data_IF_305551971029
#
_entry.id   IF_305551971029
#
_cell.length_a   1.000
_cell.length_b   1.000
_cell.length_c   1.000
_cell.angle_alpha   90.00
_cell.angle_beta   90.00
_cell.angle_gamma   90.00
#
_symmetry.space_group_name_H-M   'P 1'
#
loop_
_entity.id
_entity.type
_entity.pdbx_description
1 polymer ?
#
# COMPACT_ATOMS: atom_id res chain seq x y z
N UNK A 1 -1.41 4.50 18.18
CA UNK A 1 -0.57 4.01 17.17
C UNK A 1 -0.19 5.26 15.93
N UNK A 2 0.76 5.25 15.62
CA UNK A 2 1.13 6.19 14.60
C UNK A 2 1.01 6.93 13.28
N UNK A 3 -0.75 6.89 13.15
CA UNK A 3 -1.42 6.77 11.66
C UNK A 3 -0.89 8.25 11.05
N UNK A 4 -0.96 9.58 12.05
CA UNK A 4 -0.42 10.60 11.54
C UNK A 4 1.61 10.47 10.78
N UNK A 5 2.18 9.62 11.22
CA UNK A 5 3.28 9.70 10.47
C UNK A 5 3.31 8.96 9.23
N UNK A 6 2.45 7.62 9.39
CA UNK A 6 1.89 7.20 8.20
C UNK A 6 1.59 7.85 6.99
N UNK A 7 0.47 8.66 7.20
CA UNK A 7 0.00 9.77 6.54
C UNK A 7 0.95 10.42 6.24
N UNK A 8 1.51 11.18 6.86
CA UNK A 8 2.98 11.97 6.25
C UNK A 8 4.30 11.61 6.18
N UNK A 9 3.96 10.05 4.97
CA UNK A 9 4.97 9.13 4.91
C UNK A 9 4.27 9.19 3.20
N UNK A 10 2.66 8.66 3.24
CA UNK A 10 2.23 9.07 2.00
C UNK A 10 1.96 9.99 1.27
N UNK A 11 1.97 11.05 2.08
CA UNK A 11 1.68 12.35 1.73
C UNK A 11 3.08 13.19 0.66
N UNK A 12 3.86 13.03 1.56
CA UNK A 12 5.35 13.23 1.20
C UNK A 12 5.58 12.76 -0.09
N UNK A 13 5.53 11.11 -0.33
CA UNK A 13 5.36 10.29 -1.42
C UNK A 13 5.35 10.69 -2.66
N UNK A 14 3.80 11.20 -2.48
CA UNK A 14 3.20 11.53 -3.89
C UNK A 14 3.02 13.04 -3.63
N UNK A 15 3.61 14.10 -3.01
CA UNK A 15 3.67 15.51 -3.15
C UNK A 15 5.34 15.25 -4.45
N UNK A 16 6.46 14.58 -4.60
CA UNK A 16 7.51 13.83 -5.05
C UNK A 16 7.23 13.24 -5.86
N UNK A 17 5.95 13.09 -6.22
CA UNK A 17 5.44 11.92 -7.54
C UNK A 17 6.37 10.50 -7.76
N UNK A 18 6.58 10.00 -6.61
CA UNK A 18 7.00 8.83 -6.20
C UNK A 18 6.75 7.65 -6.97
N UNK A 19 7.15 6.54 -7.39
CA UNK A 19 6.46 5.66 -8.01
C UNK A 19 5.58 4.85 -7.14
N UNK A 20 4.06 4.55 -7.35
CA UNK A 20 3.19 3.56 -6.34
C UNK A 20 4.77 2.82 -5.23
N UNK A 21 5.14 1.75 -6.01
CA UNK A 21 6.38 0.74 -5.58
C UNK A 21 7.20 1.46 -4.27
N UNK A 22 7.70 2.56 -4.97
CA UNK A 22 8.31 3.49 -3.34
C UNK A 22 7.56 3.87 -2.32
N UNK A 23 6.21 4.53 -2.80
CA UNK A 23 4.93 4.57 -1.65
C UNK A 23 4.73 3.33 -0.98
N UNK A 24 4.43 2.49 -1.00
CA UNK A 24 4.06 1.31 -1.24
C UNK A 24 5.78 0.42 0.01
N UNK A 25 6.87 0.59 -0.42
CA UNK A 25 7.42 -0.19 0.53
C UNK A 25 7.86 1.14 1.71
N UNK A 26 7.72 2.48 1.90
CA UNK A 26 8.13 3.35 2.48
C UNK A 26 7.31 2.71 3.79
N UNK A 27 5.91 2.74 3.77
CA UNK A 27 5.28 2.72 4.78
C UNK A 27 5.47 0.95 5.18
N UNK A 28 4.93 0.33 4.31
CA UNK A 28 5.49 -1.20 5.29
C UNK A 28 6.89 -1.29 5.66
N UNK A 29 8.28 -0.77 4.91
CA UNK A 29 9.15 -0.58 6.25
C UNK A 29 9.17 -0.04 7.39
N UNK A 30 8.54 1.32 7.34
CA UNK A 30 8.41 1.88 8.85
C UNK A 30 7.33 1.24 9.84
N UNK A 31 6.35 0.12 9.30
CA UNK A 31 5.78 -0.54 10.12
C UNK A 31 6.28 -1.76 10.33
N UNK A 32 7.10 -2.20 9.70
CA UNK A 32 8.06 -3.77 10.12
C UNK A 32 8.92 -3.07 10.85
N UNK A 33 9.79 -1.91 11.00
CA UNK A 33 10.49 -1.39 11.58
C UNK A 33 10.52 -0.85 12.87
N UNK A 34 9.00 -0.03 13.30
CA UNK A 34 8.83 1.18 14.02
C UNK A 34 8.93 0.70 15.40
N UNK A 35 8.94 -0.78 15.66
CA UNK A 35 9.06 -1.60 17.11
C UNK A 35 10.59 -1.86 17.28
N UNK A 36 11.17 -2.09 15.74
CA UNK A 36 12.89 -2.84 16.33
C UNK A 36 13.63 -1.15 16.40
N UNK A 37 13.47 -0.64 15.88
CA UNK A 37 14.32 1.05 16.00
C UNK A 37 13.71 1.88 17.21
N UNK A 38 12.76 1.07 18.22
CA UNK A 38 12.28 2.45 19.56
C UNK A 38 11.91 3.94 18.85
N UNK A 39 11.00 3.61 17.49
CA UNK A 39 10.81 5.39 17.32
C UNK A 39 9.79 5.58 18.30
N UNK A 40 10.73 6.66 19.06
CA UNK A 40 9.93 7.55 20.08
C UNK A 40 9.25 9.15 19.52
N UNK A 41 10.29 8.81 18.66
CA UNK A 41 10.02 10.60 17.78
C UNK A 41 9.61 10.55 16.32
N UNK A 42 9.22 11.38 16.13
CA UNK A 42 8.76 11.30 14.32
C UNK A 42 9.02 13.04 14.32
N UNK A 43 9.62 13.00 12.99
CA UNK A 43 10.18 13.98 12.71
C UNK A 43 10.41 13.88 11.27
N UNK A 44 10.62 14.98 10.08
CA UNK A 44 10.49 14.95 8.49
C UNK A 44 12.41 14.29 8.24
N UNK A 45 12.87 14.23 8.92
CA UNK A 45 14.28 13.95 8.67
C UNK A 45 14.30 12.19 8.41
N UNK A 46 13.41 11.24 9.67
CA UNK A 46 13.29 10.06 9.30
C UNK A 46 12.03 10.04 8.37
N UNK A 47 11.02 10.72 7.90
CA UNK A 47 10.26 10.27 6.72
C UNK A 47 11.38 10.21 5.32
N UNK A 48 11.74 11.14 4.96
CA UNK A 48 13.02 11.20 4.40
C UNK A 48 14.09 10.16 4.22
N UNK A 49 14.44 9.95 5.26
CA UNK A 49 15.03 8.23 5.42
C UNK A 49 13.96 7.24 5.09
N UNK A 50 13.18 6.99 5.20
CA UNK A 50 12.55 5.77 4.68
C UNK A 50 12.28 6.29 3.46
N UNK A 51 11.82 7.05 3.04
CA UNK A 51 11.78 7.59 1.62
C UNK A 51 12.87 6.87 0.57
N UNK A 52 13.67 7.54 1.21
CA UNK A 52 15.48 7.41 0.67
C UNK A 52 15.85 5.74 0.61
N UNK A 53 15.35 5.31 1.43
CA UNK A 53 15.75 3.83 1.63
C UNK A 53 15.02 3.04 1.14
N UNK A 54 13.29 3.41 0.68
CA UNK A 54 12.81 2.97 -0.50
C UNK A 54 12.70 3.51 -2.00
N UNK A 55 13.72 3.91 -2.21
CA UNK A 55 13.70 4.66 -3.13
C UNK A 55 15.02 3.29 -4.29
N UNK A 56 15.84 3.71 -2.93
CA UNK A 56 17.04 2.49 -3.18
C UNK A 56 16.93 1.29 -3.38
N UNK A 57 15.77 0.93 -2.53
CA UNK A 57 15.61 -0.55 -2.72
C UNK A 57 14.55 -0.69 -3.88
N UNK A 58 13.83 0.05 -4.53
CA UNK A 58 13.03 -0.14 -5.87
C UNK A 58 13.65 -0.24 -6.97
N UNK A 59 14.85 0.20 -6.81
CA UNK A 59 16.01 0.98 -8.33
C UNK A 59 15.23 1.52 -8.82
N UNK A 60 14.80 3.10 -8.05
CA UNK A 60 13.93 4.25 -8.84
C UNK A 60 15.15 5.60 -8.48
N UNK A 61 15.25 5.87 -9.97
CA UNK A 61 15.99 7.13 -10.19
C UNK A 61 16.05 8.44 -9.45
N UNK A 62 16.99 9.13 -9.12
CA UNK A 62 17.38 10.23 -8.34
C UNK A 62 16.69 10.57 -6.64
N UNK A 63 17.43 10.41 -5.90
CA UNK A 63 17.55 10.56 -4.61
C UNK A 63 17.98 12.01 -3.90
N UNK A 64 18.69 12.75 -5.11
CA UNK A 64 19.41 14.04 -4.61
C UNK A 64 18.26 14.89 -4.42
N UNK A 65 17.01 15.22 -4.42
CA UNK A 65 16.04 16.20 -4.03
C UNK A 65 15.67 15.99 -2.56
N UNK A 66 16.04 14.81 -2.12
CA UNK A 66 15.43 14.70 -0.50
C UNK A 66 16.30 15.08 0.53
N UNK A 67 17.86 15.21 -0.03
CA UNK A 67 18.97 15.13 1.11
C UNK A 67 19.07 16.83 0.81
N UNK A 68 18.37 17.90 0.27
CA UNK A 68 18.57 19.33 0.30
C UNK A 68 17.79 20.05 0.69
N UNK A 69 16.67 19.18 1.01
CA UNK A 69 15.56 19.62 2.04
C UNK A 69 15.33 19.31 3.41
N UNK A 70 15.98 18.15 4.06
CA UNK A 70 16.18 18.74 5.74
C UNK A 70 17.86 18.50 5.91
N UNK A 71 18.05 17.91 7.67
CA UNK A 71 19.45 17.72 7.55
C UNK A 71 20.17 16.69 6.85
N UNK A 72 20.42 16.61 6.66
CA UNK A 72 21.67 15.64 5.70
C UNK A 72 22.06 14.53 6.69
N UNK A 73 22.85 14.83 7.64
CA UNK A 73 23.56 14.30 8.40
C UNK A 73 22.73 13.58 9.66
N UNK A 74 21.54 13.95 9.93
CA UNK A 74 20.37 13.43 10.62
C UNK A 74 19.43 12.51 9.94
N UNK A 75 19.36 12.62 8.34
CA UNK A 75 18.65 11.72 7.36
C UNK A 75 20.09 10.49 7.22
N UNK A 76 20.91 10.84 7.10
CA UNK A 76 22.17 9.61 6.66
C UNK A 76 22.46 8.82 7.92
N UNK A 77 21.83 9.12 9.67
CA UNK A 77 21.82 8.67 10.73
C UNK A 77 20.68 7.45 10.87
N UNK A 78 19.54 7.87 10.18
CA UNK A 78 18.43 7.23 10.32
C UNK A 78 18.77 6.44 9.05
N UNK A 79 19.16 6.43 8.21
CA UNK A 79 19.14 5.84 7.12
C UNK A 79 19.88 4.52 7.47
N UNK A 80 21.20 4.77 7.68
CA UNK A 80 22.05 3.67 8.69
C UNK A 80 20.74 2.85 9.59
N UNK A 81 20.69 3.23 10.71
CA UNK A 81 19.87 2.54 11.15
C UNK A 81 18.80 1.80 10.57
N UNK A 82 17.86 2.39 9.58
CA UNK A 82 17.20 1.44 8.79
C UNK A 82 17.50 0.58 8.37
N UNK A 83 18.19 0.53 7.19
CA UNK A 83 19.38 -0.80 7.00
C UNK A 83 19.66 -1.32 7.39
N UNK A 84 20.42 -0.87 9.08
CA UNK A 84 20.75 -2.10 9.77
C UNK A 84 19.38 -3.31 10.62
N UNK A 85 18.61 -2.53 10.63
CA UNK A 85 17.13 -3.01 11.61
C UNK A 85 16.49 -3.80 10.34
N UNK A 86 16.59 -3.87 8.82
CA UNK A 86 16.10 -4.83 8.35
C UNK A 86 17.26 -6.12 7.94
N UNK A 87 18.43 -5.95 8.54
CA UNK A 87 19.22 -7.24 8.01
C UNK A 87 19.65 -7.33 6.67
N UNK A 88 19.22 -6.26 5.66
CA UNK A 88 19.41 -6.38 4.33
C UNK A 88 18.57 -7.15 3.68
N UNK A 89 17.05 -7.37 4.54
CA UNK A 89 16.46 -8.35 3.68
C UNK A 89 15.38 -7.10 3.44
N UNK A 90 15.75 -6.94 1.24
CA UNK A 90 14.68 -5.72 1.25
C UNK A 90 13.58 -6.40 0.36
N UNK A 91 13.29 -7.42 0.45
CA UNK A 91 11.83 -8.22 0.09
C UNK A 91 10.61 -7.69 0.16
N UNK A 92 9.99 -6.51 0.00
CA UNK A 92 8.89 -6.10 0.55
C UNK A 92 7.63 -6.22 -0.51
N UNK A 93 6.94 -6.76 -0.17
CA UNK A 93 5.45 -7.30 -0.95
C UNK A 93 5.05 -5.74 -1.03
N UNK A 94 4.47 -5.11 -2.22
CA UNK A 94 3.89 -3.95 -2.85
C UNK A 94 2.08 -4.44 -2.95
N UNK A 95 1.14 -3.81 -1.98
CA UNK A 95 -0.29 -3.80 -2.10
C UNK A 95 -0.39 -3.05 -3.24
N UNK A 96 0.36 -2.60 -3.58
CA UNK A 96 -0.13 -1.15 -4.80
C UNK A 96 -0.14 -2.25 -5.99
N UNK A 97 0.87 -2.50 -6.40
CA UNK A 97 1.45 -3.20 -7.78
C UNK A 97 0.46 -4.89 -7.13
N UNK A 98 -0.33 -5.45 -6.11
CA UNK A 98 -1.10 -6.42 -6.47
C UNK A 98 -2.37 -6.20 -6.60
N UNK A 99 -3.09 -5.10 -5.93
CA UNK A 99 -4.21 -4.55 -6.41
C UNK A 99 -4.13 -3.96 -7.57
N UNK A 100 -3.39 -3.11 -8.55
CA UNK A 100 -3.18 -3.38 -9.64
C UNK A 100 -3.36 -4.79 -10.69
N UNK A 101 -2.74 -5.61 -10.32
CA UNK A 101 -2.68 -7.05 -10.92
C UNK A 101 -3.66 -7.34 -10.78
N UNK A 102 -4.56 -7.22 -9.81
CA UNK A 102 -6.02 -8.34 -9.40
C UNK A 102 -6.55 -7.34 -10.67
N UNK A 103 -7.16 -6.15 -10.95
CA UNK A 103 -8.31 -5.27 -11.93
C UNK A 103 -7.60 -5.75 -13.14
N UNK A 104 -6.04 -6.30 -13.72
CA UNK A 104 -6.13 -6.66 -14.83
C UNK A 104 -6.10 -8.06 -14.69
N UNK A 105 -6.39 -8.74 -13.68
CA UNK A 105 -6.89 -10.12 -13.93
C UNK A 105 -8.46 -10.46 -14.24
N UNK A 106 -8.96 -9.79 -13.18
CA UNK A 106 -10.66 -9.26 -13.75
C UNK A 106 -11.01 -8.90 -15.32
N UNK A 107 -10.34 -7.82 -15.53
CA UNK A 107 -10.43 -7.64 -17.29
C UNK A 107 -9.90 -8.65 -17.88
N UNK A 108 -8.66 -9.46 -17.44
CA UNK A 108 -8.30 -10.41 -18.72
C UNK A 108 -9.50 -11.68 -18.73
N UNK A 109 -9.92 -11.89 -17.38
CA UNK A 109 -11.48 -13.25 -17.02
C UNK A 109 -12.56 -12.71 -17.48
N UNK A 110 -12.97 -11.18 -17.53
CA UNK A 110 -14.01 -11.20 -18.28
C UNK A 110 -14.77 -10.81 -16.46
N UNK A 111 -14.54 -10.60 -15.95
CA UNK A 111 -14.78 -10.33 -14.51
C UNK A 111 -15.34 -9.03 -14.28
N UNK A 112 -14.81 -8.40 -14.89
CA UNK A 112 -15.33 -6.45 -14.90
C UNK A 112 -15.44 -6.48 -16.52
N UNK A 113 -16.42 -5.76 -16.20
CA UNK A 113 -17.73 -5.06 -17.49
C UNK A 113 -17.96 -3.33 -17.46
N UNK A 114 -17.48 -2.85 -18.39
CA UNK A 114 -18.00 -1.57 -18.42
C UNK A 114 -19.43 -1.98 -19.14
N UNK A 115 -20.45 -1.44 -18.64
CA UNK A 115 -21.56 -0.91 -18.74
C UNK A 115 -22.71 -0.70 -18.26
N UNK A 116 -23.24 0.73 -18.55
CA UNK A 116 -24.45 1.45 -17.76
C UNK A 116 -25.91 0.65 -17.98
N UNK A 117 -26.27 -0.35 -18.47
CA UNK A 117 -27.19 -1.14 -18.85
C UNK A 117 -27.21 -2.40 -19.08
N UNK A 118 -27.85 -3.29 -18.42
CA UNK A 118 -28.44 -4.36 -18.62
C UNK A 118 -27.68 -5.41 -17.52
N UNK A 119 -28.47 -5.75 -16.31
CA UNK A 119 -28.26 -6.78 -15.27
C UNK A 119 -28.84 -7.94 -15.46
N UNK A 120 -28.20 -9.33 -16.23
CA UNK A 120 -28.54 -10.10 -16.06
C UNK A 120 -27.13 -11.16 -15.89
N UNK A 121 -25.91 -11.08 -15.58
CA UNK A 121 -24.94 -11.47 -15.90
C UNK A 121 -24.57 -12.00 -14.33
N UNK A 122 -24.68 -12.65 -12.93
CA UNK A 122 -24.07 -12.83 -11.47
C UNK A 122 -22.91 -12.86 -11.81
N UNK A 123 -22.52 -13.47 -12.63
CA UNK A 123 -20.69 -13.84 -12.77
C UNK A 123 -19.83 -12.34 -13.56
N UNK A 124 -20.22 -11.21 -13.55
CA UNK A 124 -19.36 -10.04 -14.14
C UNK A 124 -19.70 -9.16 -12.98
N UNK A 125 -18.91 -8.72 -13.04
CA UNK A 125 -18.92 -7.16 -12.42
C UNK A 125 -18.46 -5.69 -12.92
N UNK A 126 -19.94 -5.69 -13.01
CA UNK A 126 -20.23 -4.02 -13.96
C UNK A 126 -19.79 -3.07 -13.04
N UNK A 127 -18.62 -2.54 -13.90
CA UNK A 127 -18.27 -0.66 -13.09
C UNK A 127 -18.60 0.29 -14.40
N UNK A 128 -19.35 1.67 -13.86
CA UNK A 128 -19.11 2.22 -14.86
C UNK A 128 -17.69 2.84 -15.78
N UNK A 129 -16.68 3.02 -15.10
CA UNK A 129 -15.28 3.44 -15.55
C UNK A 129 -14.20 2.61 -14.72
N UNK A 130 -13.33 1.93 -15.45
CA UNK A 130 -12.27 0.91 -14.84
C UNK A 130 -11.14 1.95 -14.37
N UNK A 131 -10.90 2.99 -14.87
CA UNK A 131 -10.05 4.11 -13.91
C UNK A 131 -10.54 4.32 -12.46
N UNK A 132 -11.70 5.12 -12.50
CA UNK A 132 -12.72 5.40 -11.66
C UNK A 132 -12.73 3.93 -10.46
N UNK A 133 -12.67 2.70 -10.70
CA UNK A 133 -12.99 1.52 -10.20
C UNK A 133 -11.47 1.64 -9.39
N UNK A 134 -10.60 2.26 -9.89
CA UNK A 134 -9.32 2.02 -9.37
C UNK A 134 -8.87 2.87 -8.62
N UNK A 135 -8.97 4.18 -9.00
CA UNK A 135 -8.89 4.94 -8.36
C UNK A 135 -9.37 4.82 -6.61
N UNK A 136 -10.91 4.88 -6.57
CA UNK A 136 -11.24 4.35 -4.91
C UNK A 136 -11.02 3.16 -4.27
N UNK A 137 -10.56 2.25 -5.31
CA UNK A 137 -9.80 0.68 -4.94
C UNK A 137 -8.67 1.28 -4.15
N UNK A 138 -7.65 2.48 -4.90
CA UNK A 138 -5.88 3.12 -4.17
C UNK A 138 -6.81 3.71 -2.96
N UNK A 139 -7.92 4.53 -2.88
CA UNK A 139 -8.63 5.00 -2.04
C UNK A 139 -8.92 4.09 -0.33
N UNK A 140 -8.94 3.27 -0.86
CA UNK A 140 -9.35 1.85 0.44
C UNK A 140 -8.58 1.31 0.83
N UNK A 141 -7.49 1.48 -0.40
CA UNK A 141 -5.89 0.68 0.00
C UNK A 141 -5.12 1.86 1.06
N UNK A 142 -5.12 2.68 0.58
CA UNK A 142 -5.01 3.74 1.34
C UNK A 142 -5.16 4.05 3.13
N UNK A 143 -6.50 3.79 3.04
CA UNK A 143 -7.22 3.37 4.49
C UNK A 143 -6.61 2.03 4.97
N UNK A 144 -6.49 0.60 4.18
CA UNK A 144 -6.22 -0.12 4.84
C UNK A 144 -4.66 -0.34 5.27
N UNK A 145 -3.69 0.61 4.67
CA UNK A 145 -2.14 0.20 4.85
C UNK A 145 -2.26 1.00 6.34
N UNK A 146 -3.12 1.73 6.49
CA UNK A 146 -2.82 2.46 7.54
C UNK A 146 -3.36 1.64 9.36
N UNK A 147 -3.65 0.65 8.76
CA UNK A 147 -4.22 -0.10 9.83
C UNK A 147 -2.78 -0.87 10.56
N UNK A 148 -3.42 -0.80 11.99
CA UNK A 148 -2.90 -1.32 13.21
C UNK A 148 -2.33 -2.94 12.95
N UNK A 149 -3.40 -3.30 12.43
CA UNK A 149 -3.40 -4.93 12.16
C UNK A 149 -2.85 -5.65 10.52
N UNK A 150 -2.54 -4.53 9.61
CA UNK A 150 -2.21 -4.94 8.27
C UNK A 150 -1.12 -5.43 8.37
N UNK A 151 -0.03 -5.43 8.98
CA UNK A 151 1.30 -6.78 8.80
C UNK A 151 0.50 -8.42 9.22
N UNK A 152 -0.37 -8.72 9.53
CA UNK A 152 -0.88 -9.69 10.44
C UNK A 152 -1.60 -10.82 8.90
N UNK A 153 -2.01 -10.01 7.64
CA UNK A 153 -3.13 -10.23 6.48
C UNK A 153 -2.03 -10.37 5.47
N UNK A 154 -2.14 -11.11 4.68
CA UNK A 154 -1.42 -11.38 3.17
C UNK A 154 -1.86 -10.55 2.33
N UNK A 155 -0.19 -10.24 1.51
CA UNK A 155 -1.14 -9.36 -0.06
C UNK A 155 -2.28 -9.90 -0.60
N UNK A 156 -2.46 -10.49 -0.60
CA UNK A 156 -3.53 -10.73 -1.66
C UNK A 156 -4.73 -10.66 -0.61
N UNK A 157 -5.04 -10.74 0.52
CA UNK A 157 -6.12 -10.46 0.87
C UNK A 157 -6.58 -8.78 1.42
N UNK A 158 -5.17 -8.38 1.82
CA UNK A 158 -5.20 -6.54 1.60
C UNK A 158 -5.78 -6.33 0.05
N UNK A 159 -5.38 -6.72 -1.19
CA UNK A 159 -5.55 -6.09 -2.32
C UNK A 159 -6.94 -6.57 -2.41
N UNK A 160 -7.69 -7.26 -2.17
CA UNK A 160 -9.09 -7.90 -2.53
C UNK A 160 -9.68 -7.03 -1.64
N UNK A 161 -9.54 -7.17 -0.21
CA UNK A 161 -9.93 -5.80 0.78
C UNK A 161 -10.16 -4.31 -0.25
N UNK A 162 -9.27 -4.51 -0.85
CA UNK A 162 -9.59 -2.86 -1.58
C UNK A 162 -9.91 -2.98 -2.34
N UNK A 163 -10.08 -3.33 -3.19
CA UNK A 163 -11.04 -3.70 -4.38
C UNK A 163 -12.47 -3.42 -4.06
N UNK A 164 -13.14 -3.54 -2.37
CA UNK A 164 -14.48 -3.28 -2.14
C UNK A 164 -15.39 -3.94 -3.34
N UNK A 165 -15.28 -5.27 -3.91
CA UNK A 165 -16.38 -6.20 -4.08
C UNK A 165 -16.94 -6.73 -3.67
N UNK A 166 -17.97 -7.26 -4.32
CA UNK A 166 -18.80 -8.92 -3.31
C UNK A 166 -18.37 -9.77 -3.49
N UNK A 167 -18.52 -10.29 -2.50
CA UNK A 167 -17.71 -11.63 -1.96
C UNK A 167 -17.58 -12.83 -2.70
N UNK A 168 -18.30 -13.43 -3.51
CA UNK A 168 -18.59 -14.07 -4.65
C UNK A 168 -17.66 -14.10 -5.75
N UNK A 169 -16.99 -12.49 -5.74
CA UNK A 169 -15.77 -12.50 -6.76
C UNK A 169 -14.36 -12.79 -6.25
N UNK A 170 -14.54 -12.68 -4.92
CA UNK A 170 -12.79 -12.99 -4.37
C UNK A 170 -12.23 -14.23 -4.80
N UNK A 171 -12.27 -15.42 -4.49
CA UNK A 171 -12.03 -16.94 -4.84
C UNK A 171 -11.88 -17.02 -6.75
N UNK A 172 -12.19 -16.35 -7.36
CA UNK A 172 -12.53 -15.86 -9.01
C UNK A 172 -11.21 -15.08 -9.38
N UNK A 173 -10.52 -14.26 -8.28
CA UNK A 173 -9.37 -13.82 -8.94
C UNK A 173 -8.64 -14.20 -8.34
N UNK A 174 -8.42 -14.62 -7.19
CA UNK A 174 -6.97 -14.94 -6.63
C UNK A 174 -7.78 -16.42 -5.75
N UNK A 175 -6.61 -17.62 -5.89
CA UNK A 175 -7.07 -18.81 -5.10
C UNK A 175 -6.42 -19.23 -3.82
N UNK A 176 -7.48 -19.37 -2.62
CA UNK A 176 -6.72 -19.75 -1.47
C UNK A 176 -6.21 -18.24 -0.49
N UNK A 177 -7.52 -17.41 -0.57
CA UNK A 177 -7.68 -16.40 0.41
C UNK A 177 -8.60 -16.93 1.36
N UNK A 178 -8.51 -16.34 2.62
CA UNK A 178 -8.84 -16.19 3.93
C UNK A 178 -10.18 -14.96 3.97
N UNK A 179 -11.61 -15.43 3.48
CA UNK A 179 -12.77 -14.76 3.71
C UNK A 179 -13.11 -13.92 4.63
N UNK A 180 -12.59 -14.55 6.01
CA UNK A 180 -12.53 -13.97 7.31
C UNK A 180 -11.71 -12.86 7.25
N UNK A 181 -10.57 -12.68 6.68
CA UNK A 181 -9.17 -12.22 6.86
C UNK A 181 -9.81 -10.77 5.64
N UNK A 182 -10.61 -10.96 4.98
CA UNK A 182 -10.96 -9.78 4.14
C UNK A 182 -11.97 -9.04 4.38
N UNK A 183 -12.90 -9.73 5.31
CA UNK A 183 -14.27 -9.19 6.09
C UNK A 183 -13.76 -8.12 7.17
N UNK A 184 -12.63 -9.25 8.19
CA UNK A 184 -11.97 -8.51 9.05
C UNK A 184 -10.85 -6.73 8.89
N UNK A 185 -10.02 -7.11 7.12
CA UNK A 185 -9.72 -5.55 7.03
C UNK A 185 -10.87 -4.92 6.72
N UNK A 186 -12.00 -4.94 5.84
CA UNK A 186 -12.37 -4.29 5.60
C UNK A 186 -13.64 -3.44 6.89
N UNK A 187 -13.96 -4.41 7.78
CA UNK A 187 -14.50 -3.81 8.63
C UNK A 187 -13.60 -2.39 9.75
N UNK A 188 -12.59 -3.36 10.19
CA UNK A 188 -11.68 -2.46 10.53
C UNK A 188 -11.17 -0.87 9.68
N UNK A 189 -11.46 -1.19 8.13
CA UNK A 189 -10.69 -0.04 7.89
C UNK A 189 -11.70 1.26 7.95
N UNK A 190 -13.17 0.94 7.61
CA UNK A 190 -14.55 1.66 7.89
C UNK A 190 -14.57 2.36 8.99
N UNK A 191 -13.43 2.28 10.26
CA UNK A 191 -13.36 2.47 11.74
C UNK A 191 -11.94 4.01 11.52
N UNK A 192 -11.62 3.97 10.49
CA UNK A 192 -10.52 5.10 10.57
C UNK A 192 -10.43 6.01 9.45
N UNK A 193 -12.10 6.57 8.89
CA UNK A 193 -12.67 7.52 8.55
C UNK A 193 -12.37 8.82 9.66
#
# INVERSE_FOLDING_TARGET
MDIAFQRSLLITTRKYNLPVSVQSTSIILYKMLKKKMNIVYHDMDLIYAFIIVSIKIESSYNTHNFLEIGNYDRILEYEKSIIRETNFHFNIPSPYLRLLGMVLVMQQKGLLEMCMQDENNPNVYYVGDVEAFYAESMKNLDRIILLPTYLRYHVNEIAIAALNIPEMFWGRIVENVRKENIRDIIEESKKIQ
#
